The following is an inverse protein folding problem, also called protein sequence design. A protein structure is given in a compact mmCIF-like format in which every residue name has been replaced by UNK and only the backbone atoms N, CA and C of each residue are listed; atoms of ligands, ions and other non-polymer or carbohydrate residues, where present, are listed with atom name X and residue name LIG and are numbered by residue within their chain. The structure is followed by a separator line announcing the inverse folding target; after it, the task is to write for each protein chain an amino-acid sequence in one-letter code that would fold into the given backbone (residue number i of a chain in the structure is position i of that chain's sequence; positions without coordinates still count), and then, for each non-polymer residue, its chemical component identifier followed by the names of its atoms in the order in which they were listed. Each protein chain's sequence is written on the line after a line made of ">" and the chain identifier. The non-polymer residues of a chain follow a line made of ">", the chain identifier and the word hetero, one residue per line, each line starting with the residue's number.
data_IF_005881965891
#
_entry.id   IF_005881965891
#
_cell.length_a   1.000
_cell.length_b   1.000
_cell.length_c   1.000
_cell.angle_alpha   90.00
_cell.angle_beta   90.00
_cell.angle_gamma   90.00
#
_symmetry.space_group_name_H-M   'P 1'
#
loop_
_entity.id
_entity.type
_entity.pdbx_description
1 polymer ?
#
# COMPACT_ATOMS: atom_id res chain seq x y z
N UNK A 1 -0.69 -38.46 -38.66
CA UNK A 1 0.12 -37.35 -37.83
C UNK A 1 0.22 -37.08 -36.75
N UNK A 2 1.29 -37.41 -36.27
CA UNK A 2 1.99 -37.71 -34.70
C UNK A 2 1.17 -36.53 -33.80
N UNK A 3 0.71 -37.10 -32.58
CA UNK A 3 0.62 -36.86 -31.66
C UNK A 3 1.81 -36.85 -30.70
N UNK A 4 2.71 -35.82 -30.32
CA UNK A 4 3.67 -35.76 -29.68
C UNK A 4 3.30 -35.78 -28.25
N UNK A 5 3.39 -37.18 -27.72
CA UNK A 5 3.15 -37.28 -26.06
C UNK A 5 4.69 -36.45 -25.01
N UNK A 6 4.51 -35.37 -24.83
CA UNK A 6 5.11 -35.09 -24.08
C UNK A 6 5.46 -35.88 -22.84
N UNK A 7 6.34 -36.40 -22.59
CA UNK A 7 6.83 -37.28 -21.43
C UNK A 7 7.72 -36.07 -20.61
N UNK A 8 6.88 -36.22 -19.14
CA UNK A 8 7.83 -35.38 -18.21
C UNK A 8 8.66 -37.02 -17.59
N UNK A 9 9.86 -36.31 -17.41
CA UNK A 9 10.73 -37.61 -16.79
C UNK A 9 11.82 -36.52 -15.86
N UNK A 10 11.66 -37.18 -14.81
CA UNK A 10 12.40 -36.80 -13.21
C UNK A 10 13.64 -37.33 -13.57
N UNK A 11 14.75 -36.72 -12.97
CA UNK A 11 16.02 -36.74 -12.33
C UNK A 11 16.45 -37.71 -11.04
N UNK A 12 16.09 -38.75 -10.95
CA UNK A 12 16.50 -39.68 -9.34
C UNK A 12 18.46 -39.75 -9.38
N UNK A 13 18.85 -39.63 -8.88
CA UNK A 13 20.11 -40.08 -8.05
C UNK A 13 20.52 -41.29 -8.50
N UNK A 14 20.00 -42.14 -8.75
CA UNK A 14 20.00 -43.44 -9.71
C UNK A 14 19.53 -43.55 -10.78
N UNK A 15 19.28 -42.53 -11.58
CA UNK A 15 19.07 -42.45 -12.86
C UNK A 15 17.77 -41.70 -13.24
N UNK A 16 17.36 -41.94 -14.60
CA UNK A 16 16.57 -40.81 -14.73
C UNK A 16 14.88 -41.81 -15.38
N UNK A 17 13.97 -41.50 -14.76
CA UNK A 17 12.34 -41.98 -14.66
C UNK A 17 11.37 -41.57 -15.54
N UNK A 18 10.52 -42.27 -16.06
CA UNK A 18 8.97 -41.40 -16.47
C UNK A 18 8.38 -41.11 -15.34
N UNK A 19 7.91 -40.12 -15.29
CA UNK A 19 6.82 -39.98 -14.19
C UNK A 19 5.59 -40.77 -13.80
N UNK A 20 5.27 -41.03 -13.26
CA UNK A 20 3.62 -41.73 -13.65
C UNK A 20 2.73 -40.55 -12.93
N UNK A 21 1.42 -40.62 -13.60
CA UNK A 21 0.45 -39.26 -12.85
C UNK A 21 0.21 -39.46 -11.51
N UNK A 22 0.77 -40.26 -10.58
CA UNK A 22 0.65 -40.07 -9.22
C UNK A 22 1.88 -39.87 -8.42
N UNK A 23 3.22 -40.08 -9.69
CA UNK A 23 4.57 -39.43 -8.90
C UNK A 23 3.86 -37.22 -9.28
N UNK A 24 3.92 -37.11 -10.38
CA UNK A 24 3.17 -35.97 -10.98
C UNK A 24 2.41 -35.26 -9.68
N UNK A 25 1.37 -35.68 -9.45
CA UNK A 25 0.71 -35.58 -7.91
C UNK A 25 0.90 -35.46 -6.84
N UNK A 26 1.89 -35.94 -6.72
CA UNK A 26 2.87 -35.94 -5.44
C UNK A 26 3.61 -34.81 -5.72
N UNK A 27 4.25 -34.69 -6.33
CA UNK A 27 5.43 -33.76 -6.79
C UNK A 27 4.55 -32.47 -6.71
N UNK A 28 3.06 -32.04 -7.49
CA UNK A 28 2.38 -30.86 -7.29
C UNK A 28 2.06 -31.07 -5.59
N UNK A 29 1.65 -32.04 -5.28
CA UNK A 29 1.35 -31.68 -3.87
C UNK A 29 2.49 -31.40 -2.44
N UNK A 30 3.68 -31.96 -2.67
CA UNK A 30 4.87 -31.44 -2.56
C UNK A 30 5.12 -29.91 -2.56
N UNK A 31 5.24 -29.34 -3.84
CA UNK A 31 5.19 -28.07 -4.24
C UNK A 31 4.13 -27.43 -3.43
N UNK A 32 2.73 -27.53 -3.34
CA UNK A 32 1.52 -27.13 -3.10
C UNK A 32 2.30 -27.10 -1.57
N UNK A 33 2.42 -27.76 -1.07
CA UNK A 33 2.68 -28.16 0.25
C UNK A 33 3.45 -26.89 0.82
N UNK A 34 5.13 -27.44 0.09
CA UNK A 34 6.51 -26.57 0.30
C UNK A 34 5.87 -24.92 0.19
N UNK A 35 5.10 -24.89 -0.86
CA UNK A 35 4.52 -23.49 -1.43
C UNK A 35 3.94 -22.71 -0.24
N UNK A 36 2.94 -23.88 0.49
CA UNK A 36 1.94 -23.34 1.41
C UNK A 36 2.67 -23.36 2.40
N UNK A 37 4.03 -24.18 3.03
CA UNK A 37 4.48 -23.94 4.19
C UNK A 37 5.53 -22.94 4.44
N UNK A 38 6.04 -22.46 2.89
CA UNK A 38 6.50 -21.09 2.55
C UNK A 38 5.53 -20.10 3.15
N UNK A 39 4.36 -19.48 2.82
CA UNK A 39 3.31 -18.92 2.90
C UNK A 39 3.20 -18.52 4.48
N UNK A 40 3.45 -19.28 5.29
CA UNK A 40 2.87 -19.22 6.77
C UNK A 40 4.17 -18.29 7.69
N UNK A 41 5.75 -17.88 6.93
CA UNK A 41 6.48 -17.48 8.06
C UNK A 41 7.07 -15.96 7.29
N UNK A 42 6.11 -15.58 6.51
CA UNK A 42 6.18 -14.06 5.89
C UNK A 42 5.54 -13.02 6.57
N UNK A 43 5.80 -12.11 7.35
CA UNK A 43 5.00 -11.19 7.33
C UNK A 43 4.04 -10.52 6.38
N UNK A 44 2.33 -10.29 6.65
CA UNK A 44 1.20 -10.28 6.00
C UNK A 44 1.92 -8.94 5.01
N UNK A 45 2.18 -9.29 3.75
CA UNK A 45 2.71 -7.80 3.24
C UNK A 45 1.41 -6.91 3.02
N UNK A 46 2.06 -5.77 3.58
CA UNK A 46 0.84 -3.86 3.97
C UNK A 46 1.35 -3.34 2.24
N UNK A 47 0.17 -2.70 2.39
CA UNK A 47 0.03 -1.94 1.11
C UNK A 47 0.28 -0.26 2.21
N UNK A 48 1.03 0.21 1.09
CA UNK A 48 1.54 1.67 1.58
C UNK A 48 1.23 2.72 0.11
N UNK A 49 1.12 4.13 0.54
CA UNK A 49 0.91 4.94 -0.30
C UNK A 49 1.74 5.77 -0.53
N UNK A 50 2.77 6.35 -1.22
CA UNK A 50 3.60 7.44 -1.45
C UNK A 50 2.83 8.82 -0.97
N UNK A 51 2.81 9.74 -0.33
CA UNK A 51 2.44 10.90 -0.47
C UNK A 51 3.43 12.04 -0.40
N UNK A 52 4.13 11.69 -1.00
CA UNK A 52 5.31 13.07 -1.57
C UNK A 52 6.20 12.24 -1.72
N UNK A 53 6.51 13.14 -3.32
CA UNK A 53 7.96 12.41 -4.18
C UNK A 53 9.43 12.40 -3.06
N UNK A 54 10.07 11.38 -3.39
CA UNK A 54 11.24 11.42 -2.74
C UNK A 54 12.16 10.35 -3.68
N UNK A 55 13.53 11.48 -3.90
CA UNK A 55 14.35 11.01 -4.16
C UNK A 55 15.39 10.73 -3.29
N UNK A 56 16.27 9.78 -2.89
CA UNK A 56 17.24 9.61 -2.36
C UNK A 56 18.32 10.09 -2.54
N UNK A 57 18.68 10.07 -3.95
CA UNK A 57 19.92 11.02 -3.88
C UNK A 57 20.03 12.68 -4.18
N UNK A 58 18.47 13.40 -4.07
CA UNK A 58 18.53 14.60 -3.71
C UNK A 58 18.13 15.14 -2.21
N UNK A 59 17.25 14.36 -1.47
CA UNK A 59 16.76 14.45 -0.27
C UNK A 59 16.78 13.67 1.00
N UNK A 60 17.94 12.44 0.80
CA UNK A 60 18.61 11.76 1.91
C UNK A 60 19.62 12.30 2.99
N UNK A 61 19.31 12.50 4.22
CA UNK A 61 20.33 12.90 5.02
C UNK A 61 20.99 12.18 4.96
N UNK A 62 21.69 11.13 4.78
CA UNK A 62 22.63 10.40 4.42
C UNK A 62 23.02 9.64 2.62
N UNK A 63 23.76 10.68 2.13
CA UNK A 63 24.07 10.33 0.96
C UNK A 63 24.47 9.15 0.48
N UNK A 64 25.51 8.46 1.52
CA UNK A 64 26.31 7.15 1.61
C UNK A 64 25.25 6.24 1.15
N UNK A 65 24.44 6.19 1.68
CA UNK A 65 23.23 4.91 2.03
C UNK A 65 22.08 5.40 0.96
N UNK A 66 22.03 6.53 0.67
CA UNK A 66 20.92 6.81 -0.59
C UNK A 66 20.57 5.49 -1.98
N UNK A 67 21.63 4.97 -1.74
CA UNK A 67 21.28 3.78 -2.97
C UNK A 67 20.57 2.80 -2.38
N UNK A 68 21.03 2.64 -1.18
CA UNK A 68 19.71 1.87 -0.49
C UNK A 68 18.15 1.74 -0.35
N UNK A 69 17.68 3.33 -0.48
CA UNK A 69 16.69 3.92 -0.11
C UNK A 69 15.40 3.94 -1.41
N UNK A 70 14.23 3.36 -1.55
CA UNK A 70 13.38 3.17 -2.42
C UNK A 70 13.28 5.21 -2.91
N UNK A 71 13.29 5.00 -3.81
CA UNK A 71 12.98 6.24 -4.65
C UNK A 71 11.30 5.60 -4.73
N UNK A 72 10.38 6.68 -5.03
CA UNK A 72 8.71 6.87 -5.31
C UNK A 72 8.36 7.93 -5.60
N UNK A 73 7.06 8.29 -5.82
CA UNK A 73 6.78 9.44 -6.46
C UNK A 73 5.17 9.65 -5.86
N UNK A 74 4.02 10.17 -5.54
CA UNK A 74 3.18 10.86 -4.96
C UNK A 74 2.03 9.63 -5.46
N UNK A 75 0.88 8.93 -4.82
CA UNK A 75 0.28 7.76 -5.33
C UNK A 75 0.45 6.52 -5.58
N UNK A 76 2.16 6.51 -5.63
CA UNK A 76 2.51 5.15 -6.10
C UNK A 76 2.83 3.88 -4.38
N UNK A 77 2.07 2.89 -4.88
CA UNK A 77 1.57 1.81 -4.23
C UNK A 77 2.97 1.05 -4.01
N UNK A 78 3.65 1.17 -2.58
CA UNK A 78 4.51 0.40 -2.17
C UNK A 78 4.14 -0.76 -1.19
N UNK A 79 4.92 -2.05 -1.72
CA UNK A 79 4.48 -3.32 -0.48
C UNK A 79 5.39 -2.95 0.51
N UNK A 80 5.05 -2.83 1.48
CA UNK A 80 6.06 -3.24 3.00
C UNK A 80 5.85 -4.46 3.95
N UNK A 81 7.15 -4.66 3.70
CA UNK A 81 7.56 -6.16 4.61
C UNK A 81 7.91 -6.01 5.89
N UNK A 82 6.75 -6.37 6.63
CA UNK A 82 7.48 -6.28 8.24
C UNK A 82 6.85 -4.65 8.78
N UNK A 83 7.61 -4.40 10.14
CA UNK A 83 7.14 -3.03 10.92
C UNK A 83 8.62 -2.26 10.23
N UNK A 84 7.93 -0.88 10.98
CA UNK A 84 9.27 -0.08 11.17
C UNK A 84 10.43 -0.77 11.62
N UNK A 85 11.74 0.04 11.67
CA UNK A 85 13.16 -0.28 12.26
C UNK A 85 12.81 0.80 13.64
N UNK A 86 13.79 0.72 14.25
CA UNK A 86 14.25 1.54 15.54
C UNK A 86 14.53 2.95 14.80
N UNK A 87 14.93 3.09 13.40
CA UNK A 87 15.20 4.42 13.17
C UNK A 87 13.72 4.93 12.33
N UNK A 88 13.16 4.36 12.15
CA UNK A 88 11.27 4.88 11.59
C UNK A 88 11.57 4.47 10.02
N UNK A 89 12.23 3.48 9.49
CA UNK A 89 12.47 3.40 8.18
C UNK A 89 11.13 1.84 8.12
N UNK A 90 10.56 2.01 6.76
CA UNK A 90 10.46 0.03 6.81
C UNK A 90 11.17 -0.53 4.97
N UNK A 91 10.93 -1.31 5.47
CA UNK A 91 11.75 -2.31 4.11
C UNK A 91 10.33 -2.34 3.32
N UNK A 92 10.78 -2.12 2.14
CA UNK A 92 9.25 -1.92 0.91
C UNK A 92 9.99 -2.30 -0.72
N UNK A 93 9.05 -2.75 -1.08
CA UNK A 93 9.24 -2.77 -2.70
C UNK A 93 8.26 -2.33 -3.28
N UNK A 94 8.40 -1.17 -4.89
CA UNK A 94 7.38 -0.83 -5.71
C UNK A 94 8.81 -1.07 -7.20
N UNK A 95 7.90 -0.73 -8.29
CA UNK A 95 8.46 -0.81 -9.43
C UNK A 95 9.55 -1.99 -9.65
N UNK A 96 9.45 -2.97 -8.74
CA UNK A 96 10.70 -3.90 -8.69
C UNK A 96 11.57 -3.45 -8.61
N UNK A 97 11.91 -2.43 -7.73
CA UNK A 97 13.03 -1.81 -6.74
C UNK A 97 12.35 -2.57 -5.65
N UNK A 98 13.63 -2.74 -4.58
CA UNK A 98 13.68 -3.13 -3.29
C UNK A 98 14.34 -2.04 -2.45
N UNK A 99 14.26 -1.18 -1.08
CA UNK A 99 14.91 -0.24 -0.55
C UNK A 99 14.30 -0.36 0.75
N UNK A 100 14.90 0.66 1.59
CA UNK A 100 14.33 1.26 2.74
C UNK A 100 13.04 2.89 2.13
N UNK A 101 12.48 2.74 2.93
CA UNK A 101 11.03 3.31 2.45
C UNK A 101 10.71 4.48 4.29
N UNK A 102 11.23 6.05 4.37
CA UNK A 102 10.59 6.34 5.30
C UNK A 102 9.52 6.59 5.76
N UNK A 103 9.14 6.55 6.91
CA UNK A 103 7.94 5.81 7.07
C UNK A 103 7.32 7.41 7.15
N UNK A 104 7.81 8.71 7.49
CA UNK A 104 6.81 10.05 7.26
C UNK A 104 6.56 10.84 5.69
N UNK A 105 7.11 9.43 4.65
CA UNK A 105 6.44 9.99 3.68
C UNK A 105 5.89 8.97 2.83
N UNK A 106 5.19 7.66 3.69
CA UNK A 106 4.07 6.71 3.00
C UNK A 106 2.83 7.09 4.45
N UNK A 107 1.67 6.17 3.64
CA UNK A 107 0.88 6.04 3.97
C UNK A 107 0.67 4.29 4.02
N UNK A 108 0.28 3.78 5.14
CA UNK A 108 -0.75 2.63 5.01
C UNK A 108 -2.07 2.31 4.48
N UNK A 109 -1.96 1.82 3.77
CA UNK A 109 -3.89 1.61 3.02
C UNK A 109 -4.36 0.64 3.95
N UNK A 110 -5.34 0.58 4.61
CA UNK A 110 -6.11 -0.74 5.50
C UNK A 110 -6.95 -1.21 4.35
N UNK A 111 -6.61 -2.10 3.53
CA UNK A 111 -7.17 -2.96 2.61
C UNK A 111 -7.89 -4.26 3.20
N UNK A 112 -8.84 -4.58 3.71
CA UNK A 112 -8.91 -6.25 4.56
C UNK A 112 -9.41 -6.80 3.05
N UNK A 113 -9.99 -6.38 1.72
CA UNK A 113 -10.08 -7.50 0.62
C UNK A 113 -9.09 -7.34 0.46
N UNK A 114 -8.60 -9.55 -0.39
CA UNK A 114 -7.62 -9.90 -0.82
C UNK A 114 -7.41 -9.27 -2.14
N UNK A 115 -8.92 -8.97 -3.30
CA UNK A 115 -8.96 -9.19 -4.82
C UNK A 115 -7.97 -7.63 -4.73
N UNK A 116 -8.93 -6.90 -3.81
CA UNK A 116 -8.59 -5.36 -4.05
C UNK A 116 -7.21 -4.96 -3.92
N UNK A 117 -6.61 -6.00 -2.88
CA UNK A 117 -4.96 -5.69 -2.33
C UNK A 117 -4.29 -6.43 -3.29
N UNK A 118 -4.84 -7.61 -4.28
CA UNK A 118 -4.04 -8.08 -5.48
C UNK A 118 -4.01 -7.35 -6.30
N UNK A 119 -5.04 -6.56 -6.87
CA UNK A 119 -5.30 -5.34 -7.84
C UNK A 119 -4.43 -4.28 -7.66
N UNK A 120 -4.32 -3.55 -6.56
CA UNK A 120 -3.57 -2.43 -6.09
C UNK A 120 -1.42 -2.69 -6.38
N UNK A 121 -1.51 -4.36 -6.11
CA UNK A 121 0.11 -4.42 -6.34
C UNK A 121 0.40 -4.34 -7.25
N UNK A 122 -0.79 -4.94 -8.63
CA UNK A 122 -0.39 -5.01 -9.82
C UNK A 122 -0.10 -3.61 -10.91
N UNK A 123 -1.32 -2.53 -10.20
CA UNK A 123 -1.24 -1.75 -10.53
C UNK A 123 -0.24 -0.79 -9.95
N UNK A 124 0.46 -0.86 -8.72
CA UNK A 124 1.40 -0.26 -8.39
C UNK A 124 1.09 1.22 -8.18
N UNK A 125 0.14 1.85 -8.31
CA UNK A 125 -0.23 3.55 -8.54
C UNK A 125 -1.81 3.30 -7.38
N UNK A 126 -2.51 3.97 -6.74
CA UNK A 126 -3.37 4.33 -6.22
C UNK A 126 -4.47 4.77 -7.79
N UNK A 127 -5.62 4.69 -7.56
CA UNK A 127 -6.74 4.77 -8.84
C UNK A 127 -7.28 6.44 -7.96
N UNK A 128 -6.63 7.51 -9.73
CA UNK A 128 -6.94 8.85 -9.49
C UNK A 128 -8.31 8.91 -9.90
N UNK A 129 -9.23 9.74 -9.05
CA UNK A 129 -10.57 9.96 -9.42
C UNK A 129 -10.54 10.75 -10.94
N UNK A 130 -10.81 9.85 -11.73
CA UNK A 130 -11.25 10.32 -13.28
C UNK A 130 -12.79 10.03 -13.23
N UNK A 131 -13.98 10.59 -12.71
CA UNK A 131 -15.21 11.42 -12.75
C UNK A 131 -15.67 10.75 -13.82
N UNK A 132 -16.18 9.30 -13.11
CA UNK A 132 -17.14 8.72 -14.45
C UNK A 132 -18.16 8.28 -13.10
N UNK A 133 -19.83 8.65 -12.38
CA UNK A 133 -20.07 8.48 -11.64
C UNK A 133 -20.76 6.94 -12.03
N UNK A 134 -20.46 5.67 -12.11
CA UNK A 134 -21.29 4.86 -12.76
C UNK A 134 -21.40 4.13 -11.16
N UNK A 135 -22.44 4.11 -10.86
CA UNK A 135 -22.89 3.17 -9.23
C UNK A 135 -22.39 1.60 -9.39
N UNK A 136 -21.53 1.53 -9.22
CA UNK A 136 -20.88 -0.07 -8.92
C UNK A 136 -19.59 -0.22 -7.97
N UNK A 137 -18.84 0.88 -7.35
CA UNK A 137 -17.85 0.99 -7.15
C UNK A 137 -17.69 1.69 -5.13
N UNK A 138 -18.46 0.97 -4.62
CA UNK A 138 -18.42 1.12 -3.32
C UNK A 138 -17.62 0.60 -2.56
N UNK A 139 -16.66 0.02 -2.80
CA UNK A 139 -15.24 -0.35 -2.36
C UNK A 139 -14.27 0.01 -2.83
N UNK A 140 -14.49 0.83 -3.79
CA UNK A 140 -12.97 1.37 -4.68
C UNK A 140 -13.06 2.63 -3.90
N UNK A 141 -14.01 3.70 -3.38
CA UNK A 141 -13.94 4.75 -2.81
C UNK A 141 -13.02 4.68 -1.31
N UNK A 142 -13.53 4.25 -0.47
CA UNK A 142 -13.03 3.64 0.65
C UNK A 142 -11.26 4.31 0.18
N UNK A 143 -10.49 3.66 -0.74
CA UNK A 143 -9.61 3.70 -1.35
C UNK A 143 -8.85 4.54 -1.91
N UNK A 144 -9.74 5.83 -2.17
CA UNK A 144 -9.60 7.13 -2.99
C UNK A 144 -8.96 8.01 -2.49
N UNK A 145 -7.59 7.95 -2.19
CA UNK A 145 -6.57 9.13 -1.57
C UNK A 145 -7.00 10.07 -2.35
N UNK A 146 -7.33 11.15 -1.42
CA UNK A 146 -7.24 12.37 -2.69
C UNK A 146 -6.64 13.47 -1.24
N UNK A 147 -5.70 14.54 -2.04
CA UNK A 147 -5.23 15.38 -1.32
C UNK A 147 -6.01 16.23 -1.31
N UNK A 148 -5.94 17.07 -0.09
CA UNK A 148 -6.93 18.60 0.28
C UNK A 148 -6.05 19.01 0.60
N UNK A 149 -6.44 20.53 0.63
CA UNK A 149 -5.79 21.58 1.50
C UNK A 149 -6.77 22.12 2.46
N UNK A 150 -6.52 22.35 4.00
CA UNK A 150 -6.83 23.16 4.99
C UNK A 150 -7.03 24.58 4.43
N UNK A 151 -8.09 24.70 3.91
CA UNK A 151 -8.38 26.38 4.06
C UNK A 151 -8.45 27.05 5.24
N UNK A 152 -8.91 26.61 6.07
CA UNK A 152 -9.13 27.33 7.59
C UNK A 152 -8.09 26.11 8.66
N UNK A 153 -7.72 27.07 9.62
CA UNK A 153 -7.14 26.16 10.86
C UNK A 153 -8.50 25.61 11.87
N UNK A 154 -7.77 24.49 12.52
CA UNK A 154 -8.93 23.45 12.99
C UNK A 154 -8.17 23.24 14.46
N UNK A 155 -8.51 23.87 15.64
CA UNK A 155 -8.07 22.90 16.85
C UNK A 155 -9.10 22.23 17.83
N UNK A 156 -9.00 21.13 17.76
CA UNK A 156 -10.22 19.74 18.27
C UNK A 156 -10.45 20.36 19.63
N UNK A 157 -9.01 21.04 20.45
CA UNK A 157 -9.37 21.36 21.64
C UNK A 157 -10.68 22.80 21.80
N UNK A 158 -10.28 23.32 20.89
CA UNK A 158 -11.39 24.87 20.96
C UNK A 158 -12.50 24.61 20.03
N UNK A 159 -12.33 23.78 18.96
CA UNK A 159 -13.79 23.90 17.69
C UNK A 159 -14.59 22.39 17.87
N UNK A 160 -13.70 21.68 18.54
CA UNK A 160 -14.85 20.44 18.45
C UNK A 160 -16.34 20.64 18.97
N UNK A 161 -17.29 20.43 18.81
CA UNK A 161 -18.33 19.98 19.61
C UNK A 161 -18.37 18.70 20.14
N UNK A 162 -17.45 17.31 19.81
CA UNK A 162 -17.85 16.10 20.24
C UNK A 162 -16.57 15.92 20.89
N UNK A 163 -17.24 14.57 21.96
CA UNK A 163 -16.54 14.53 23.24
C UNK A 163 -15.26 13.41 23.00
N UNK A 164 -14.74 13.21 21.67
CA UNK A 164 -13.94 12.04 21.35
C UNK A 164 -12.91 13.18 20.35
N UNK A 165 -12.78 14.40 20.55
CA UNK A 165 -11.63 15.26 20.39
C UNK A 165 -10.22 14.98 19.84
N UNK A 166 -10.25 14.00 20.70
CA UNK A 166 -8.50 13.26 20.61
C UNK A 166 -8.06 12.47 19.49
N UNK A 167 -9.44 12.01 18.94
CA UNK A 167 -9.26 11.29 17.33
C UNK A 167 -9.24 12.16 16.23
N UNK A 168 -9.38 13.41 16.59
CA UNK A 168 -9.29 14.62 15.61
C UNK A 168 -8.19 15.16 14.93
N UNK A 169 -7.84 15.53 14.25
CA UNK A 169 -6.32 15.91 13.36
C UNK A 169 -6.66 17.56 13.82
N UNK A 170 -5.47 18.14 14.57
CA UNK A 170 -4.97 19.59 14.88
C UNK A 170 -4.81 20.12 13.62
N UNK A 171 -4.87 21.10 12.59
CA UNK A 171 -4.05 21.59 11.63
C UNK A 171 -4.53 23.62 10.89
N UNK A 172 -3.40 23.91 10.58
CA UNK A 172 -3.22 25.05 10.20
C UNK A 172 -3.72 25.53 8.61
N UNK A 173 -4.76 26.24 8.20
CA UNK A 173 -4.82 26.99 6.84
C UNK A 173 -2.98 27.19 6.45
N UNK A 174 -3.72 26.13 5.00
CA UNK A 174 -2.48 25.79 4.28
C UNK A 174 -2.11 24.31 4.40
N UNK A 175 -2.62 23.53 5.47
CA UNK A 175 -1.95 22.38 4.91
C UNK A 175 -2.59 21.21 4.49
N UNK A 176 -1.58 20.74 3.79
CA UNK A 176 -2.09 19.24 3.02
C UNK A 176 -2.05 18.24 3.80
N UNK A 177 -3.32 17.84 3.46
CA UNK A 177 -3.95 16.81 4.08
C UNK A 177 -3.78 15.73 2.88
N UNK A 178 -3.91 13.99 3.60
CA UNK A 178 -4.07 13.62 2.45
C UNK A 178 -5.51 12.74 3.27
N UNK A 179 -6.92 12.60 2.87
CA UNK A 179 -7.77 11.98 3.14
C UNK A 179 -8.28 10.28 2.60
N UNK A 180 -8.06 10.03 3.02
CA UNK A 180 -8.66 8.04 2.59
C UNK A 180 -10.31 8.10 2.61
N UNK A 181 -10.48 7.40 1.50
CA UNK A 181 -11.81 6.91 1.25
C UNK A 181 -13.18 8.26 1.61
N UNK A 182 -14.18 7.85 1.63
CA UNK A 182 -14.92 9.29 1.46
C UNK A 182 -15.45 9.54 3.09
N UNK A 183 -16.21 10.69 2.50
CA UNK A 183 -16.84 11.47 4.09
C UNK A 183 -17.80 10.16 4.87
N UNK A 184 -17.57 9.93 6.29
CA UNK A 184 -18.35 9.27 6.62
C UNK A 184 -19.69 10.29 6.67
N UNK A 185 -20.56 9.30 7.71
CA UNK A 185 -22.10 10.05 7.81
C UNK A 185 -22.35 11.64 8.83
N UNK A 186 -21.32 11.72 9.44
CA UNK A 186 -20.89 12.85 10.78
C UNK A 186 -19.90 13.65 9.71
N UNK A 187 -19.71 14.34 8.05
CA UNK A 187 -19.32 14.75 7.72
C UNK A 187 -17.65 15.16 7.61
N UNK A 188 -17.20 13.82 8.74
CA UNK A 188 -15.34 13.95 8.72
C UNK A 188 -15.04 13.29 7.62
N UNK A 189 -13.44 13.06 7.15
CA UNK A 189 -12.84 12.17 6.40
C UNK A 189 -11.56 11.47 7.71
N UNK A 190 -11.67 10.51 7.26
CA UNK A 190 -10.26 9.89 8.03
C UNK A 190 -9.01 10.70 6.70
N UNK A 191 -8.04 10.86 7.74
CA UNK A 191 -7.19 11.59 7.04
C UNK A 191 -5.64 11.94 7.71
N UNK A 192 -4.58 11.86 7.09
CA UNK A 192 -2.85 11.63 7.50
C UNK A 192 -2.71 13.27 7.30
N UNK A 193 -1.70 13.72 8.42
CA UNK A 193 -1.40 15.06 8.43
C UNK A 193 0.06 14.58 8.75
N UNK A 194 1.21 14.73 8.15
CA UNK A 194 2.30 14.91 9.13
C UNK A 194 2.80 13.43 9.42
N UNK A 195 1.94 12.02 9.22
CA UNK A 195 2.32 10.66 9.85
C UNK A 195 1.59 10.71 10.95
N UNK A 196 0.52 12.17 11.23
CA UNK A 196 -0.89 11.67 12.18
C UNK A 196 -1.75 11.43 11.67
N UNK A 197 -2.31 10.48 12.17
CA UNK A 197 -3.96 9.98 11.52
C UNK A 197 -4.72 10.24 12.50
N UNK A 198 -6.15 11.10 11.81
CA UNK A 198 -7.34 10.95 12.73
C UNK A 198 -8.46 11.91 11.75
N UNK A 199 -9.28 11.80 12.08
CA UNK A 199 -10.75 12.57 11.66
C UNK A 199 -10.30 13.90 11.20
N UNK A 200 -10.68 14.70 10.20
CA UNK A 200 -10.87 15.82 9.90
C UNK A 200 -12.20 16.12 9.07
N UNK A 201 -12.55 17.05 9.70
CA UNK A 201 -13.70 18.41 9.09
C UNK A 201 -13.61 18.42 8.01
N UNK A 202 -14.27 17.73 6.66
CA UNK A 202 -14.41 18.06 5.63
C UNK A 202 -14.96 19.69 5.29
N UNK A 203 -15.46 20.32 6.15
CA UNK A 203 -15.69 21.72 6.18
C UNK A 203 -14.68 22.73 5.43
N UNK A 204 -13.67 22.16 6.00
CA UNK A 204 -12.43 22.72 6.36
C UNK A 204 -11.01 22.87 5.42
N UNK A 205 -11.72 21.47 4.45
CA UNK A 205 -10.62 20.95 3.35
C UNK A 205 -11.27 21.81 1.75
N UNK A 206 -10.26 22.06 0.98
CA UNK A 206 -10.80 22.20 -0.53
C UNK A 206 -10.02 20.91 -1.13
N UNK A 207 -10.29 20.12 -2.46
CA UNK A 207 -9.39 19.54 -3.26
C UNK A 207 -9.02 20.00 -3.67
N UNK A 208 -7.28 19.54 -4.11
CA UNK A 208 -6.15 20.20 -4.30
C UNK A 208 -5.61 18.76 -4.96
N UNK A 209 -5.68 19.14 -7.02
CA UNK A 209 -5.28 18.07 -7.88
C UNK A 209 -3.56 18.01 -7.81
N UNK A 210 -3.19 16.55 -8.16
CA UNK A 210 -1.86 16.28 -8.12
C UNK A 210 -1.70 16.96 -9.41
N UNK A 211 -0.53 17.80 -9.24
CA UNK A 211 0.34 18.45 -10.31
C UNK A 211 1.58 17.98 -10.54
#
# INVERSE_FOLDING_TARGET
>A
MDGMLGVDVFLYPDGLRIATPEDIRQWELETASQVSSQVSQEPPVRLFVALFPYNPAAMSPNPETAAEELPFVPGQIIKVFGDKDDDGFYHGESGGLSGVVPSNMVSEIPVDDDYLKHQLMQQGFLPVDHTDPSEESSVLDDLVVRRMVAIFEYDPWESSPNMDSDAELAFRAGDIIYVFGDMDEDGFYYGDLHGLRGLVPSNYLEPLPWE
#
